data_IF_860878282722
#
_entry.id   IF_860878282722
#
_cell.length_a   1.000
_cell.length_b   1.000
_cell.length_c   1.000
_cell.angle_alpha   90.00
_cell.angle_beta   90.00
_cell.angle_gamma   90.00
#
_symmetry.space_group_name_H-M   'P 1'
#
loop_
_entity.id
_entity.type
_entity.pdbx_description
1 polymer ?
#
# COMPACT_ATOMS: atom_id res chain seq x y z
N UNK A 1 14.31 -9.49 -7.16
CA UNK A 1 14.73 -9.23 -5.67
C UNK A 1 13.49 -8.48 -5.07
N UNK A 2 12.99 -9.26 -3.54
CA UNK A 2 11.65 -8.64 -3.06
C UNK A 2 11.87 -7.27 -2.57
N UNK A 3 11.00 -6.61 -3.25
CA UNK A 3 11.04 -4.87 -3.03
C UNK A 3 10.17 -4.78 -1.78
N UNK A 4 11.13 -4.76 -0.80
CA UNK A 4 11.18 -4.01 0.52
C UNK A 4 10.43 -2.21 0.52
N UNK A 5 9.14 -2.51 1.03
CA UNK A 5 8.19 -1.06 0.92
C UNK A 5 8.40 -0.72 2.27
N UNK A 6 8.72 0.64 2.62
CA UNK A 6 9.13 0.82 3.95
C UNK A 6 7.56 1.76 4.45
N UNK A 7 7.61 1.53 5.62
CA UNK A 7 6.32 2.59 6.38
C UNK A 7 6.23 4.29 5.95
N UNK A 8 6.92 4.66 5.36
CA UNK A 8 6.88 6.10 5.10
C UNK A 8 6.80 6.26 3.00
N UNK A 9 6.58 4.79 2.52
CA UNK A 9 6.47 4.61 1.33
C UNK A 9 4.86 4.61 0.82
N UNK A 10 4.58 2.83 2.12
CA UNK A 10 3.36 2.67 1.69
C UNK A 10 2.45 3.62 2.30
N UNK A 11 2.50 4.69 3.01
CA UNK A 11 1.49 5.54 3.55
C UNK A 11 1.42 6.56 2.52
N UNK A 12 2.75 7.43 1.83
CA UNK A 12 2.37 8.11 0.58
C UNK A 12 1.60 7.58 -0.42
N UNK A 13 1.47 5.80 -0.14
CA UNK A 13 0.74 5.66 -1.85
C UNK A 13 -0.36 5.22 -1.04
N UNK A 14 -1.01 4.86 0.33
CA UNK A 14 -1.74 5.54 0.66
C UNK A 14 -2.69 6.42 0.57
N UNK A 15 -2.28 7.40 0.69
CA UNK A 15 -2.53 8.46 0.51
C UNK A 15 -3.16 8.79 -1.34
N UNK A 16 -1.92 8.51 -2.22
CA UNK A 16 -2.15 8.64 -3.27
C UNK A 16 -3.24 8.22 -4.18
N UNK A 17 -3.90 6.69 -3.22
CA UNK A 17 -4.44 5.80 -3.72
C UNK A 17 -6.01 6.51 -3.22
N UNK A 18 -5.83 6.90 -1.65
CA UNK A 18 -6.70 7.29 -1.28
C UNK A 18 -7.53 9.16 -2.36
N UNK A 19 -7.21 9.82 -2.75
CA UNK A 19 -6.50 11.42 -3.13
C UNK A 19 -7.18 10.88 -4.67
N UNK A 20 -6.96 9.70 -5.23
CA UNK A 20 -7.40 8.79 -6.45
C UNK A 20 -8.52 8.71 -6.66
N UNK A 21 -8.99 7.63 -5.59
CA UNK A 21 -10.41 7.39 -5.35
C UNK A 21 -10.72 8.55 -5.24
N UNK A 22 -11.40 9.37 -4.19
CA UNK A 22 -11.69 10.97 -3.97
C UNK A 22 -11.75 11.81 -5.29
N UNK A 23 -10.92 11.87 -6.45
CA UNK A 23 -10.86 12.82 -7.30
C UNK A 23 -11.38 12.08 -8.60
N UNK A 24 -11.44 10.67 -8.46
CA UNK A 24 -12.03 10.17 -9.77
C UNK A 24 -12.85 9.35 -9.18
N UNK A 25 -13.17 9.14 -7.91
CA UNK A 25 -14.48 8.11 -7.66
C UNK A 25 -15.06 6.89 -7.93
N UNK A 26 -13.13 6.20 -8.48
CA UNK A 26 -13.10 4.83 -8.59
C UNK A 26 -11.83 4.43 -8.12
N UNK A 27 -11.55 3.18 -7.75
CA UNK A 27 -10.10 2.78 -7.58
C UNK A 27 -8.91 2.78 -9.05
N UNK A 28 -7.93 3.11 -8.45
CA UNK A 28 -6.92 3.14 -9.79
C UNK A 28 -6.82 1.47 -9.81
N UNK A 29 -6.18 1.56 -10.96
CA UNK A 29 -5.72 0.06 -11.63
C UNK A 29 -5.02 -0.59 -11.15
N UNK A 30 -3.61 0.50 -10.97
CA UNK A 30 -2.20 -0.08 -10.52
C UNK A 30 -1.66 1.57 -9.80
N UNK A 31 -0.75 1.39 -8.60
CA UNK A 31 0.04 2.50 -7.99
C UNK A 31 0.84 2.65 -8.96
N UNK A 32 1.36 3.69 -9.06
CA UNK A 32 3.42 4.06 -9.94
C UNK A 32 4.30 3.89 -8.06
N UNK A 33 4.78 2.79 -8.30
CA UNK A 33 5.97 2.92 -6.79
C UNK A 33 7.12 3.11 -7.73
N UNK A 34 7.99 3.63 -6.83
CA UNK A 34 9.34 4.24 -7.12
C UNK A 34 10.34 2.65 -8.09
N UNK A 35 10.09 1.64 -7.96
CA UNK A 35 9.83 0.59 -8.21
C UNK A 35 9.05 -0.48 -9.27
N UNK A 36 8.04 0.34 -9.64
CA UNK A 36 7.35 -0.09 -10.69
C UNK A 36 6.03 0.57 -10.83
N UNK A 37 5.16 -0.52 -11.41
CA UNK A 37 3.86 -0.47 -11.65
C UNK A 37 3.06 -1.58 -10.25
N UNK A 38 2.53 -1.75 -9.43
CA UNK A 38 2.15 -2.39 -8.56
C UNK A 38 0.29 -2.31 -8.64
N UNK A 39 -0.27 -4.21 -9.31
CA UNK A 39 -1.22 -3.35 -9.41
C UNK A 39 -2.40 -3.29 -7.95
N UNK A 40 -3.87 -3.14 -8.37
CA UNK A 40 -4.54 -2.93 -7.22
C UNK A 40 -5.05 -3.86 -6.16
N UNK A 41 -4.93 -5.19 -6.80
CA UNK A 41 -5.08 -5.82 -6.23
C UNK A 41 -3.81 -6.86 -4.97
N UNK A 42 -2.71 -6.58 -5.43
CA UNK A 42 -1.70 -6.44 -4.90
C UNK A 42 -1.59 -5.54 -3.52
N UNK A 43 -2.27 -4.53 -3.93
CA UNK A 43 -1.84 -2.84 -2.93
C UNK A 43 -2.78 -3.71 -1.78
N UNK A 44 -4.46 -3.96 -2.24
CA UNK A 44 -5.51 -4.55 -0.97
C UNK A 44 -4.76 -5.78 -0.47
N UNK A 45 -3.88 -6.63 -1.08
CA UNK A 45 -3.37 -7.92 0.01
C UNK A 45 -2.84 -7.13 0.69
N UNK A 46 -1.49 -6.11 0.52
CA UNK A 46 -0.56 -5.62 1.48
C UNK A 46 -1.31 -5.23 2.16
N UNK A 47 -2.47 -3.82 2.48
CA UNK A 47 -3.28 -4.12 2.85
C UNK A 47 -3.46 -4.38 4.28
N UNK A 48 -4.17 -5.09 3.61
CA UNK A 48 -4.75 -6.05 4.46
C UNK A 48 -3.73 -7.16 5.56
N UNK A 49 -2.17 -7.01 4.99
CA UNK A 49 -1.37 -7.39 5.88
C UNK A 49 -1.40 -6.81 6.50
N UNK A 50 -0.56 -5.56 6.49
CA UNK A 50 -0.70 -4.35 7.56
C UNK A 50 -1.73 -3.77 8.85
N UNK A 51 -2.75 -4.28 8.17
CA UNK A 51 -3.83 -3.88 8.80
C UNK A 51 -4.25 -5.26 10.21
N UNK A 52 -3.67 -6.22 9.49
CA UNK A 52 -4.03 -7.42 10.36
C UNK A 52 -2.45 -7.57 11.20
N UNK A 53 -1.79 -6.85 10.71
CA UNK A 53 -0.46 -7.34 11.65
C UNK A 53 -0.56 -5.96 12.77
N UNK A 54 -0.97 -4.96 12.49
CA UNK A 54 -1.78 -3.52 13.21
C UNK A 54 -2.57 -4.26 14.34
N UNK A 55 -3.24 -4.76 13.99
CA UNK A 55 -4.78 -6.35 14.51
C UNK A 55 -3.85 -6.99 15.69
N UNK A 56 -2.90 -7.37 15.37
CA UNK A 56 -2.32 -8.40 16.28
C UNK A 56 -1.36 -7.99 17.20
N UNK A 57 -0.39 -6.52 17.28
CA UNK A 57 0.73 -6.07 17.42
C UNK A 57 0.35 -4.94 17.98
N UNK A 58 -0.88 -3.83 17.83
CA UNK A 58 -0.65 -2.77 18.15
C UNK A 58 0.25 -1.91 17.72
N UNK A 59 1.14 -2.42 16.81
CA UNK A 59 1.80 -1.60 15.77
C UNK A 59 1.88 -1.58 14.20
N UNK A 60 2.59 -0.67 13.38
CA UNK A 60 2.87 -0.50 12.03
C UNK A 60 4.14 -1.34 11.51
N UNK A 61 4.12 -2.59 10.68
CA UNK A 61 5.22 -2.45 10.39
C UNK A 61 5.84 -1.91 10.06
N UNK A 62 7.37 -1.70 10.00
CA UNK A 62 8.58 -0.85 9.54
C UNK A 62 8.48 -1.07 8.17
N UNK A 63 8.18 -2.32 7.20
CA UNK A 63 8.09 -2.40 5.91
C UNK A 63 7.64 -3.35 5.57
N UNK A 64 6.81 -3.84 4.42
CA UNK A 64 6.24 -4.69 3.80
C UNK A 64 7.22 -5.36 2.71
N UNK A 65 6.97 -6.70 2.36
CA UNK A 65 7.58 -7.03 1.54
C UNK A 65 6.48 -7.51 -0.27
N UNK A 66 6.75 -7.01 -0.97
CA UNK A 66 5.73 -7.31 -2.29
C UNK A 66 6.73 -7.48 -3.62
#
# INVERSE_FOLDING_TARGET
>A
MPGKLYMSAYLRYAVNIRDFITRNRRAPNYAVTSRGRVPYSRLVYMYSRILGFHGASGRLPQYVVI
#
